data_IF_728765627171
#
_entry.id   IF_728765627171
#
_cell.length_a   1.000
_cell.length_b   1.000
_cell.length_c   1.000
_cell.angle_alpha   90.00
_cell.angle_beta   90.00
_cell.angle_gamma   90.00
#
_symmetry.space_group_name_H-M   'P 1'
#
loop_
_entity.id
_entity.type
_entity.pdbx_description
1 polymer ?
#
# COMPACT_ATOMS: atom_id res chain seq x y z
N UNK A 1 3.91 -9.95 -4.86
CA UNK A 1 3.03 -9.14 -4.64
C UNK A 1 1.69 -10.50 -4.87
N UNK A 2 1.64 -11.20 -5.72
CA UNK A 2 0.74 -12.60 -5.48
C UNK A 2 0.97 -13.38 -4.36
N UNK A 3 2.40 -13.89 -4.03
CA UNK A 3 2.45 -14.70 -3.27
C UNK A 3 2.41 -13.92 -1.66
N UNK A 4 2.15 -13.01 -1.83
CA UNK A 4 1.57 -12.26 -0.19
C UNK A 4 -0.14 -12.48 -0.53
N UNK A 5 -0.87 -11.80 -1.52
CA UNK A 5 -2.00 -12.45 -1.41
C UNK A 5 -2.43 -13.54 -1.05
N UNK A 6 -2.10 -15.23 -1.89
CA UNK A 6 -2.14 -15.99 -1.77
C UNK A 6 -2.40 -16.61 -0.04
N UNK A 7 -1.21 -15.99 0.43
CA UNK A 7 -0.54 -16.50 1.84
C UNK A 7 -2.00 -15.57 2.64
N UNK A 8 -2.11 -14.32 2.37
CA UNK A 8 -3.22 -13.80 3.22
C UNK A 8 -4.53 -13.93 2.89
N UNK A 9 -4.92 -14.78 1.28
CA UNK A 9 -6.21 -15.49 1.52
C UNK A 9 -6.34 -17.16 1.97
N UNK A 10 -5.20 -17.68 2.08
CA UNK A 10 -5.07 -18.81 2.77
C UNK A 10 -5.04 -18.48 4.45
N UNK A 11 -4.63 -17.16 4.74
CA UNK A 11 -4.86 -17.19 6.01
C UNK A 11 -6.47 -16.93 6.62
N UNK A 12 -7.10 -16.10 5.74
CA UNK A 12 -8.55 -15.94 6.00
C UNK A 12 -8.76 -17.02 5.78
N UNK A 13 -8.97 -18.02 5.23
CA UNK A 13 -9.58 -19.40 4.79
C UNK A 13 -9.98 -20.30 6.00
N UNK A 14 -8.12 -19.99 6.51
CA UNK A 14 -8.08 -21.37 8.02
C UNK A 14 -8.30 -20.27 8.92
N UNK A 15 -8.59 -18.92 9.32
CA UNK A 15 -8.61 -18.64 10.56
C UNK A 15 -10.12 -18.20 10.00
N UNK A 16 -11.32 -18.97 10.57
CA UNK A 16 -12.76 -19.28 10.91
C UNK A 16 -13.40 -18.81 11.81
N UNK A 17 -12.23 -18.44 12.94
CA UNK A 17 -12.79 -17.65 14.94
C UNK A 17 -11.79 -16.84 14.85
N UNK A 18 -11.44 -15.64 14.22
CA UNK A 18 -10.33 -14.60 14.39
C UNK A 18 -10.15 -14.14 15.85
N UNK A 19 -11.87 -13.92 16.39
CA UNK A 19 -11.43 -13.63 17.95
C UNK A 19 -10.63 -14.72 19.04
N UNK A 20 -10.40 -15.81 18.05
CA UNK A 20 -9.41 -16.74 19.08
C UNK A 20 -8.48 -16.36 19.30
N UNK A 21 -7.80 -15.57 18.62
CA UNK A 21 -6.56 -14.70 18.11
C UNK A 21 -6.23 -13.89 19.06
N UNK A 22 -7.19 -13.27 20.15
CA UNK A 22 -7.05 -12.03 20.70
C UNK A 22 -6.76 -12.83 22.04
N UNK A 23 -5.70 -11.76 22.64
CA UNK A 23 -4.42 -12.32 23.71
C UNK A 23 -3.68 -13.38 23.60
N UNK A 24 -3.78 -14.05 22.47
CA UNK A 24 -2.90 -14.89 22.10
C UNK A 24 -1.61 -14.39 21.01
N UNK A 25 -0.28 -14.37 22.02
CA UNK A 25 1.13 -14.07 21.40
C UNK A 25 1.53 -14.89 20.46
N UNK A 26 2.58 -14.55 19.78
CA UNK A 26 3.27 -15.24 18.49
C UNK A 26 4.50 -16.46 20.19
N UNK A 27 4.10 -17.65 19.24
CA UNK A 27 5.58 -18.53 20.35
C UNK A 27 6.57 -17.66 19.41
N UNK A 28 7.71 -17.12 20.42
CA UNK A 28 8.68 -16.76 20.14
C UNK A 28 9.48 -17.49 19.63
N UNK A 29 10.01 -17.20 17.62
CA UNK A 29 10.85 -18.17 17.50
C UNK A 29 11.68 -17.16 16.29
N UNK A 30 13.04 -16.59 17.20
CA UNK A 30 14.33 -16.11 16.71
C UNK A 30 14.29 -14.89 16.32
N UNK A 31 14.77 -13.58 17.46
CA UNK A 31 15.31 -12.47 16.83
C UNK A 31 13.98 -11.49 16.69
N UNK A 32 14.40 -10.69 17.62
CA UNK A 32 14.26 -9.13 17.89
C UNK A 32 12.69 -8.72 16.77
N UNK A 33 11.53 -8.97 17.73
CA UNK A 33 10.62 -8.05 17.89
C UNK A 33 9.57 -7.63 19.21
N UNK A 34 10.35 -7.32 20.08
CA UNK A 34 9.54 -6.64 21.00
C UNK A 34 8.09 -6.11 20.29
N UNK A 35 7.00 -7.26 20.48
CA UNK A 35 5.52 -6.42 20.11
C UNK A 35 4.58 -7.10 20.71
N UNK A 36 4.41 -6.56 22.17
CA UNK A 36 2.93 -7.30 22.83
C UNK A 36 2.08 -7.20 22.15
N UNK A 37 1.96 -7.38 20.74
CA UNK A 37 0.26 -7.43 19.82
C UNK A 37 0.15 -8.29 19.50
N UNK A 38 -0.81 -9.47 19.94
CA UNK A 38 -2.08 -9.72 19.66
C UNK A 38 -2.11 -10.69 18.01
N UNK A 39 -2.13 -12.32 18.46
CA UNK A 39 -2.26 -12.72 16.86
C UNK A 39 -3.54 -12.22 16.05
N UNK A 40 -4.56 -11.58 17.01
CA UNK A 40 -5.44 -10.77 16.58
C UNK A 40 -5.42 -9.32 15.48
N UNK A 41 -4.39 -8.62 16.28
CA UNK A 41 -4.41 -7.71 15.77
C UNK A 41 -3.36 -7.53 14.57
N UNK A 42 -2.37 -8.57 15.00
CA UNK A 42 -1.62 -8.96 13.55
C UNK A 42 -2.35 -9.32 12.33
N UNK A 43 -3.39 -10.36 12.43
CA UNK A 43 -4.14 -10.79 11.31
C UNK A 43 -5.30 -9.69 11.11
N UNK A 44 -5.15 -8.78 11.68
CA UNK A 44 -6.43 -7.65 11.02
C UNK A 44 -5.40 -6.69 10.63
N UNK A 45 -3.99 -6.18 10.89
CA UNK A 45 -3.02 -5.43 9.99
C UNK A 45 -2.66 -6.47 8.48
N UNK A 46 -2.52 -7.20 8.68
CA UNK A 46 -2.32 -8.00 7.25
C UNK A 46 -3.37 -8.08 6.40
N UNK A 47 -4.54 -8.30 7.12
CA UNK A 47 -5.91 -7.79 6.16
C UNK A 47 -6.30 -6.50 5.99
N UNK A 48 -5.64 -5.05 6.75
CA UNK A 48 -5.82 -4.24 5.92
C UNK A 48 -4.45 -4.14 5.16
N UNK A 49 -3.73 -4.61 5.28
CA UNK A 49 -2.74 -4.23 4.14
C UNK A 49 -2.99 -5.09 2.23
N UNK A 50 -4.36 -5.81 2.51
CA UNK A 50 -4.19 -6.67 1.25
C UNK A 50 -5.39 -5.80 0.11
N UNK A 51 -6.02 -4.68 0.54
CA UNK A 51 -7.26 -3.74 0.12
C UNK A 51 -5.96 -2.70 -0.55
N UNK A 52 -5.24 -2.20 0.18
CA UNK A 52 -3.76 -1.11 -0.48
C UNK A 52 -3.19 -2.07 -1.49
N UNK A 53 -2.66 -3.06 -1.36
CA UNK A 53 -1.92 -4.09 -2.57
C UNK A 53 -2.46 -4.08 -3.56
N UNK A 54 -3.98 -4.72 -2.85
CA UNK A 54 -4.81 -5.40 -4.41
C UNK A 54 -5.27 -3.78 -5.13
N UNK A 55 -5.26 -3.11 -4.02
CA UNK A 55 -5.98 -1.61 -5.52
C UNK A 55 -4.77 -0.88 -5.85
N UNK A 56 -4.21 -1.00 -5.28
CA UNK A 56 -2.25 0.01 -5.84
C UNK A 56 -2.95 1.57 -6.02
N UNK A 57 -3.95 1.98 -6.60
CA UNK A 57 -4.45 2.89 -7.83
C UNK A 57 -5.73 3.77 -7.38
N UNK A 58 -6.30 2.88 -6.43
CA UNK A 58 -7.70 3.73 -6.85
C UNK A 58 -8.11 4.56 -5.29
N UNK A 59 -7.48 6.09 -5.25
CA UNK A 59 -8.12 6.42 -3.76
C UNK A 59 -7.71 6.50 -2.43
N UNK A 60 -6.62 6.79 -2.15
CA UNK A 60 -5.67 7.64 -1.20
C UNK A 60 -6.09 8.97 -0.47
N UNK A 61 -7.50 9.31 -0.79
CA UNK A 61 -7.87 10.60 -0.66
C UNK A 61 -9.06 10.69 -0.17
N UNK A 62 -9.86 9.58 0.16
CA UNK A 62 -10.83 9.31 0.80
C UNK A 62 -11.15 8.80 2.35
N UNK A 63 -10.63 8.77 3.07
CA UNK A 63 -10.14 8.08 4.63
C UNK A 63 -8.94 8.46 5.40
N UNK A 64 -9.68 10.39 5.32
CA UNK A 64 -8.89 10.90 6.35
C UNK A 64 -10.64 11.08 7.10
N UNK A 65 -11.28 10.49 8.02
CA UNK A 65 -11.58 10.88 9.07
C UNK A 65 -12.43 9.35 9.39
N UNK A 66 -11.87 9.08 10.27
CA UNK A 66 -12.31 8.10 11.50
C UNK A 66 -11.29 7.95 12.63
N UNK A 67 -10.95 8.60 13.33
CA UNK A 67 -10.66 9.11 14.58
C UNK A 67 -11.63 8.64 15.46
N UNK A 68 -11.58 7.63 16.18
CA UNK A 68 -12.01 7.47 17.46
C UNK A 68 -11.50 6.37 18.59
N UNK A 69 -9.96 7.28 19.08
CA UNK A 69 -10.09 7.39 21.21
C UNK A 69 -9.28 5.91 21.50
N UNK A 70 -8.15 5.77 21.23
CA UNK A 70 -7.98 4.94 22.21
C UNK A 70 -6.44 5.43 22.53
N UNK A 71 -5.39 5.79 23.52
CA UNK A 71 -5.00 6.77 24.44
C UNK A 71 -3.91 4.71 24.62
N UNK A 72 -3.20 4.73 24.21
CA UNK A 72 -1.75 3.84 24.68
C UNK A 72 -0.71 4.33 23.92
N UNK A 73 -0.39 5.04 24.18
CA UNK A 73 1.54 5.30 23.72
C UNK A 73 2.26 4.10 24.17
N UNK A 74 3.34 4.18 23.11
CA UNK A 74 4.46 2.68 23.64
C UNK A 74 3.93 1.38 22.61
N UNK A 75 4.79 1.32 21.67
CA UNK A 75 4.74 -0.08 21.06
C UNK A 75 4.11 -0.51 20.01
N UNK A 76 3.35 0.14 19.56
CA UNK A 76 2.67 0.15 17.96
C UNK A 76 3.52 0.15 16.78
N UNK A 77 5.13 0.46 17.26
CA UNK A 77 6.00 1.14 15.86
C UNK A 77 6.54 0.39 15.03
N UNK A 78 6.70 -0.76 15.03
CA UNK A 78 7.08 -1.71 13.83
C UNK A 78 5.85 -1.96 12.78
N UNK A 79 4.66 -2.05 13.56
CA UNK A 79 3.83 -2.65 12.39
C UNK A 79 3.17 -1.82 11.40
N UNK A 80 2.73 -0.75 12.51
CA UNK A 80 1.98 0.45 11.87
C UNK A 80 2.84 0.95 10.76
N UNK A 81 4.13 1.05 10.95
CA UNK A 81 5.57 1.32 9.98
C UNK A 81 5.22 0.60 9.01
N UNK A 82 4.78 -0.47 8.94
CA UNK A 82 4.92 -1.32 7.42
C UNK A 82 3.62 -0.60 6.52
N UNK A 83 2.92 -0.26 7.03
CA UNK A 83 1.72 0.36 6.06
C UNK A 83 2.24 1.50 5.87
N UNK A 84 2.88 2.42 6.58
CA UNK A 84 3.27 3.36 6.12
C UNK A 84 4.35 3.83 4.97
N UNK A 85 4.84 2.67 5.12
CA UNK A 85 6.52 2.82 4.38
C UNK A 85 5.72 2.04 2.83
N UNK A 86 4.93 1.38 2.78
CA UNK A 86 4.15 0.13 1.88
C UNK A 86 3.60 1.69 1.19
N UNK A 87 2.52 2.47 1.77
CA UNK A 87 1.71 3.80 1.67
C UNK A 87 2.78 4.85 1.01
N UNK A 88 3.42 5.03 1.44
CA UNK A 88 5.01 6.18 0.87
C UNK A 88 5.42 5.73 -0.41
N UNK A 89 6.01 4.53 -0.33
CA UNK A 89 6.79 3.38 -1.53
C UNK A 89 5.41 3.62 -2.90
N UNK A 90 4.31 3.63 -2.71
CA UNK A 90 3.44 3.07 -3.81
C UNK A 90 3.10 4.89 -4.05
N UNK A 91 2.63 5.86 -3.09
CA UNK A 91 2.16 7.52 -3.38
C UNK A 91 3.88 7.85 -4.39
N UNK A 92 4.51 7.33 -3.29
CA UNK A 92 6.07 7.84 -4.82
C UNK A 92 6.45 6.91 -6.18
N UNK A 93 5.94 6.04 -6.28
CA UNK A 93 5.52 4.94 -7.77
C UNK A 93 4.55 6.08 -8.82
N UNK A 94 4.00 6.02 -7.95
CA UNK A 94 2.82 7.21 -8.77
C UNK A 94 2.93 8.29 -9.21
N UNK A 95 3.61 9.17 -8.15
CA UNK A 95 3.88 10.05 -8.72
C UNK A 95 5.06 10.20 -10.11
N UNK A 96 5.88 9.45 -9.71
CA UNK A 96 6.82 9.24 -11.25
C UNK A 96 5.85 8.55 -12.54
N UNK A 97 5.31 7.72 -11.79
CA UNK A 97 4.79 7.27 -13.25
C UNK A 97 3.66 8.52 -14.36
N UNK A 98 2.84 9.03 -13.08
CA UNK A 98 2.87 10.54 -13.27
C UNK A 98 3.24 11.37 -14.41
N UNK A 99 4.78 11.73 -13.93
CA UNK A 99 5.75 12.60 -14.59
C UNK A 99 6.14 12.32 -15.94
N UNK A 100 6.48 10.43 -15.52
CA UNK A 100 6.25 9.98 -17.02
C UNK A 100 6.15 10.41 -18.24
N UNK A 101 4.28 10.08 -17.34
CA UNK A 101 3.21 10.17 -18.48
C UNK A 101 3.08 11.69 -19.21
N UNK A 102 3.17 13.03 -18.24
CA UNK A 102 3.56 14.09 -18.82
C UNK A 102 4.87 14.18 -19.72
N UNK A 103 6.08 13.74 -19.59
CA UNK A 103 7.00 13.82 -20.38
C UNK A 103 6.62 13.29 -21.71
N UNK A 104 6.13 11.95 -21.44
CA UNK A 104 5.70 11.18 -23.22
C UNK A 104 4.68 12.04 -23.58
N UNK A 105 3.69 12.64 -23.10
CA UNK A 105 2.38 13.64 -24.05
C UNK A 105 3.07 14.54 -24.40
N UNK A 106 4.33 15.25 -23.76
CA UNK A 106 4.66 16.49 -24.39
C UNK A 106 5.84 16.25 -25.31
N UNK A 107 6.31 14.97 -25.23
CA UNK A 107 7.36 14.23 -26.70
C UNK A 107 6.92 14.49 -27.61
N UNK A 108 5.17 13.41 -27.73
CA UNK A 108 4.45 13.65 -28.50
C UNK A 108 3.79 14.77 -29.27
N UNK A 109 3.12 15.23 -28.61
CA UNK A 109 2.86 16.98 -28.92
C UNK A 109 4.02 17.97 -29.63
N UNK A 110 5.12 17.56 -29.25
CA UNK A 110 5.94 18.06 -29.52
C UNK A 110 6.56 17.69 -31.19
N UNK A 111 7.17 16.24 -31.55
CA UNK A 111 6.70 15.90 -32.45
C UNK A 111 5.80 15.90 -33.15
N UNK A 112 4.45 15.93 -33.20
CA UNK A 112 3.33 16.33 -33.90
C UNK A 112 3.49 17.66 -34.32
N UNK A 113 3.98 19.00 -33.66
CA UNK A 113 4.11 20.06 -33.98
C UNK A 113 5.12 20.43 -35.25
N UNK A 114 6.49 19.52 -35.25
CA UNK A 114 7.49 19.41 -36.10
C UNK A 114 6.92 19.03 -37.32
N UNK A 115 6.18 17.79 -37.22
CA UNK A 115 5.67 17.28 -38.53
C UNK A 115 4.53 18.71 -39.10
N UNK A 116 3.94 19.03 -38.66
CA UNK A 116 2.86 20.15 -39.13
C UNK A 116 3.80 21.39 -39.81
N UNK A 117 5.25 21.47 -39.16
CA UNK A 117 6.21 22.48 -39.54
C UNK A 117 6.70 22.31 -41.06
N UNK A 118 6.60 21.55 -40.61
CA UNK A 118 7.75 20.77 -41.80
C UNK A 118 6.27 20.67 -43.12
N UNK A 119 5.72 20.35 -43.29
CA UNK A 119 4.13 20.30 -44.40
C UNK A 119 4.09 21.36 -44.91
N UNK A 120 4.19 22.59 -43.70
CA UNK A 120 3.84 24.13 -44.25
C UNK A 120 4.72 24.81 -44.64
N UNK A 121 5.73 24.09 -44.59
CA UNK A 121 7.30 24.99 -45.59
C UNK A 121 7.28 24.24 -46.81
N UNK A 122 6.57 24.17 -47.48
CA UNK A 122 6.68 22.50 -48.79
C UNK A 122 5.48 23.54 -49.45
N UNK A 123 5.13 24.40 -49.38
CA UNK A 123 4.10 25.13 -50.01
C UNK A 123 4.27 26.31 -50.34
#
# INVERSE_FOLDING_TARGET
MEQYFSATQKMEQEVMFPSLLRGVFPQQEGEAAGGHTDLYERYQLLKAIKPMVEKGLASVNDQSQTSAEADTDLDKGADSNLEERLSHHVNGLQQVLTDLTKNTKALTRRYSQILEQINLSED
#
